data_IF_751749448001
#
_entry.id   IF_751749448001
#
_cell.length_a   1.000
_cell.length_b   1.000
_cell.length_c   1.000
_cell.angle_alpha   90.00
_cell.angle_beta   90.00
_cell.angle_gamma   90.00
#
_symmetry.space_group_name_H-M   'P 1'
#
loop_
_entity.id
_entity.type
_entity.pdbx_description
1 polymer ?
#
# COMPACT_ATOMS: atom_id res chain seq x y z
N UNK A 1 -5.49 -5.63 -7.60
CA UNK A 1 -5.58 -4.69 -8.77
C UNK A 1 -6.75 -4.11 -9.29
N UNK A 2 -7.20 -4.99 -9.96
CA UNK A 2 -8.51 -4.88 -10.63
C UNK A 2 -10.01 -3.64 -9.73
N UNK A 3 -10.13 -4.10 -8.40
CA UNK A 3 -10.69 -3.38 -7.97
C UNK A 3 -9.91 -2.03 -7.40
N UNK A 4 -8.82 -1.49 -7.39
CA UNK A 4 -7.79 -0.48 -6.71
C UNK A 4 -8.44 0.15 -7.61
N UNK A 5 -8.12 0.37 -9.12
CA UNK A 5 -8.40 0.86 -10.42
C UNK A 5 -10.01 1.27 -10.32
N UNK A 6 -10.66 0.05 -10.13
CA UNK A 6 -12.43 0.76 -10.84
C UNK A 6 -12.77 1.60 -9.37
N UNK A 7 -12.28 1.77 -7.92
CA UNK A 7 -12.71 2.74 -7.46
C UNK A 7 -11.55 4.13 -7.22
N UNK A 8 -11.00 4.37 -8.42
CA UNK A 8 -10.52 5.84 -8.78
C UNK A 8 -8.77 5.63 -8.74
N UNK A 9 -8.28 4.19 -8.06
CA UNK A 9 -6.84 4.48 -7.43
C UNK A 9 -6.05 4.42 -9.03
N UNK A 10 -5.05 4.97 -8.84
CA UNK A 10 -4.07 4.48 -9.94
C UNK A 10 -2.88 3.78 -9.86
N UNK A 11 -2.49 2.74 -10.58
CA UNK A 11 -1.59 2.01 -10.60
C UNK A 11 -0.40 2.48 -11.22
N UNK A 12 0.86 2.91 -10.62
CA UNK A 12 1.82 3.68 -10.84
C UNK A 12 3.12 2.42 -11.60
N UNK A 13 3.20 2.92 -12.93
CA UNK A 13 4.70 2.13 -13.30
C UNK A 13 6.40 2.69 -12.90
N UNK A 14 7.23 1.62 -12.66
CA UNK A 14 7.69 1.56 -11.65
C UNK A 14 8.90 3.20 -11.69
N UNK A 15 9.01 3.51 -13.27
CA UNK A 15 9.27 4.47 -13.59
C UNK A 15 8.76 5.88 -12.93
N UNK A 16 7.43 5.92 -12.76
CA UNK A 16 6.39 7.08 -12.11
C UNK A 16 6.87 7.04 -10.39
N UNK A 17 7.67 6.46 -9.99
CA UNK A 17 7.69 6.09 -8.13
C UNK A 17 7.53 7.31 -7.79
N UNK A 18 7.71 8.20 -7.96
CA UNK A 18 7.95 9.54 -7.32
C UNK A 18 6.58 10.21 -7.23
N UNK A 19 5.52 9.52 -7.81
CA UNK A 19 4.38 10.02 -8.09
C UNK A 19 3.63 9.37 -6.51
N UNK A 20 4.35 8.28 -6.03
CA UNK A 20 3.82 7.60 -5.62
C UNK A 20 2.79 7.87 -4.00
N UNK A 21 1.81 7.79 -3.41
CA UNK A 21 1.31 7.95 -2.56
C UNK A 21 1.31 7.03 -1.25
N UNK A 22 0.78 5.62 -1.76
CA UNK A 22 0.83 4.13 -1.17
C UNK A 22 1.43 3.20 -1.55
N UNK A 23 2.40 2.14 -1.30
CA UNK A 23 2.73 1.36 -1.17
C UNK A 23 2.48 0.19 -0.41
N UNK A 24 2.23 -0.71 -1.23
CA UNK A 24 0.89 -2.07 -0.84
C UNK A 24 2.08 -3.12 -1.22
N UNK A 25 1.56 -4.02 -0.08
CA UNK A 25 2.86 -5.25 0.73
C UNK A 25 1.32 -6.11 0.84
N UNK A 26 2.07 -7.38 0.70
CA UNK A 26 1.01 -8.01 0.70
C UNK A 26 1.36 -9.05 1.95
N UNK A 27 2.15 -8.37 3.14
CA UNK A 27 2.18 -8.91 4.38
C UNK A 27 2.40 -7.32 5.12
N UNK A 28 1.82 -7.62 5.96
CA UNK A 28 1.98 -6.69 7.04
C UNK A 28 3.51 -6.35 8.17
N UNK A 29 3.89 -7.17 7.87
CA UNK A 29 5.68 -7.32 8.34
C UNK A 29 6.56 -7.88 7.34
N UNK A 30 7.52 -6.52 6.70
CA UNK A 30 8.42 -6.41 5.72
C UNK A 30 9.82 -6.28 6.19
N UNK A 31 10.85 -7.69 5.98
CA UNK A 31 12.37 -7.42 6.38
C UNK A 31 13.22 -5.77 6.38
N UNK A 32 12.92 -5.56 4.76
CA UNK A 32 13.26 -4.19 4.39
C UNK A 32 12.18 -3.43 2.96
N UNK A 33 12.23 -2.58 2.70
CA UNK A 33 11.30 -2.02 1.44
C UNK A 33 12.25 -2.49 0.26
N UNK A 34 12.14 -2.90 -0.50
CA UNK A 34 12.71 -3.22 -1.81
C UNK A 34 12.17 -1.88 -2.63
N UNK A 35 11.23 -1.19 -2.78
CA UNK A 35 10.40 -0.23 -3.51
C UNK A 35 10.89 1.14 -3.44
N UNK A 36 11.81 1.66 -4.88
CA UNK A 36 12.18 2.92 -4.77
C UNK A 36 10.67 3.96 -4.72
N UNK A 37 10.64 4.68 -3.39
CA UNK A 37 9.70 5.71 -3.18
C UNK A 37 9.52 6.67 -2.55
N UNK A 38 9.01 7.97 -2.65
CA UNK A 38 8.66 9.36 -1.62
C UNK A 38 8.90 8.76 -0.64
N UNK A 39 9.57 9.55 0.52
CA UNK A 39 9.90 9.27 1.97
C UNK A 39 8.25 9.63 2.52
N UNK A 40 7.34 10.16 1.45
CA UNK A 40 6.35 10.62 2.36
C UNK A 40 5.23 9.64 1.97
N UNK A 41 5.68 8.52 0.62
CA UNK A 41 4.56 7.49 0.80
C UNK A 41 4.41 6.48 1.50
N UNK A 42 3.06 6.41 1.71
CA UNK A 42 2.48 5.31 3.35
C UNK A 42 2.81 4.07 2.71
N UNK A 43 3.37 2.86 3.83
CA UNK A 43 3.79 1.73 3.11
C UNK A 43 2.66 0.82 3.71
N UNK A 44 1.32 0.55 3.17
CA UNK A 44 0.25 -0.55 3.60
C UNK A 44 0.40 -1.72 3.45
N UNK A 45 -0.23 -2.72 4.25
CA UNK A 45 -1.30 -4.23 3.97
C UNK A 45 -2.30 -3.74 2.86
N UNK A 46 -2.28 -4.90 1.90
CA UNK A 46 -3.34 -5.29 1.09
C UNK A 46 -4.38 -5.25 1.41
N UNK A 47 -4.63 -5.72 2.55
CA UNK A 47 -5.57 -5.96 3.28
C UNK A 47 -6.46 -4.78 3.65
N UNK A 48 -5.95 -3.22 4.02
CA UNK A 48 -6.26 -1.81 3.72
C UNK A 48 -7.47 -1.89 2.23
N UNK A 49 -7.04 -2.21 1.20
CA UNK A 49 -7.56 -2.10 0.08
C UNK A 49 -8.57 -3.08 0.00
N UNK A 50 -8.61 -4.59 0.49
CA UNK A 50 -9.28 -5.80 0.49
C UNK A 50 -10.86 -5.47 1.70
N UNK A 51 -10.79 -3.89 2.63
CA UNK A 51 -11.23 -4.28 3.92
C UNK A 51 -12.23 -2.73 2.97
N UNK A 52 -11.70 -1.95 2.37
CA UNK A 52 -11.96 -0.37 1.89
C UNK A 52 -12.77 -1.09 1.24
N UNK A 53 -12.79 -2.40 -0.11
CA UNK A 53 -13.86 -2.09 -0.65
C UNK A 53 -15.04 -3.07 -0.21
N UNK A 54 -14.50 -4.07 0.61
CA UNK A 54 -15.44 -5.17 1.28
C UNK A 54 -16.51 -4.06 1.92
N UNK A 55 -16.23 -2.72 3.17
CA UNK A 55 -17.29 -2.24 3.70
C UNK A 55 -17.68 -0.81 2.61
N UNK A 56 -17.08 -0.92 1.63
CA UNK A 56 -17.90 0.23 0.51
C UNK A 56 -17.49 1.86 1.35
N UNK A 57 -16.39 1.88 2.07
CA UNK A 57 -16.02 2.74 2.94
C UNK A 57 -14.50 3.16 2.82
N UNK A 58 -13.51 4.30 2.94
CA UNK A 58 -12.43 4.53 3.12
C UNK A 58 -12.19 4.17 4.43
N UNK A 59 -10.97 2.83 4.80
CA UNK A 59 -10.79 2.57 5.81
C UNK A 59 -9.52 3.57 6.43
N UNK A 60 -9.55 3.27 7.75
CA UNK A 60 -8.46 4.39 8.31
C UNK A 60 -6.99 3.25 8.26
N UNK A 61 -6.14 4.17 7.60
CA UNK A 61 -5.00 3.50 7.00
C UNK A 61 -3.98 3.30 7.81
N UNK A 62 -4.06 3.78 9.20
CA UNK A 62 -3.13 3.59 10.27
C UNK A 62 -2.96 1.99 10.78
N UNK A 63 -4.08 1.71 10.84
CA UNK A 63 -4.37 0.18 10.84
C UNK A 63 -3.92 -0.86 10.17
N UNK A 64 -3.39 -0.70 8.94
CA UNK A 64 -2.60 -1.01 8.19
C UNK A 64 -1.16 -1.17 7.89
N UNK A 65 -0.79 -0.18 8.63
CA UNK A 65 0.58 0.12 7.99
C UNK A 65 1.76 -1.20 8.17
N UNK A 66 2.58 -0.91 7.58
CA UNK A 66 3.31 -2.03 7.94
C UNK A 66 5.00 -1.97 8.11
N UNK A 67 4.83 -3.03 9.26
CA UNK A 67 6.12 -3.07 10.48
C UNK A 67 7.23 -3.27 9.57
N UNK A 68 8.31 -2.76 9.63
CA UNK A 68 9.52 -3.34 9.42
C UNK A 68 10.38 -4.11 10.93
N UNK A 69 10.60 -5.11 10.16
CA UNK A 69 11.68 -6.41 11.25
C UNK A 69 12.71 -6.83 10.19
N UNK A 70 13.75 -6.56 11.20
CA UNK A 70 14.91 -7.65 10.18
C UNK A 70 15.34 -8.93 10.12
N UNK A 71 14.48 -9.48 11.29
CA UNK A 71 14.46 -10.84 12.07
C UNK A 71 13.32 -11.57 10.80
N UNK A 72 12.70 -10.99 9.93
CA UNK A 72 11.58 -11.99 9.35
C UNK A 72 12.28 -12.31 7.68
#
# INVERSE_FOLDING_TARGET
MTYFIAYGGVVLKADHWEEATHVLHYYNIIREPTIECPYSAKHLAVEWVKDTIANNSLQDFRCYMVKWDPDV
#
